data_IF_050832717558
#
_entry.id   IF_050832717558
#
_cell.length_a   1.000
_cell.length_b   1.000
_cell.length_c   1.000
_cell.angle_alpha   90.00
_cell.angle_beta   90.00
_cell.angle_gamma   90.00
#
_symmetry.space_group_name_H-M   'P 1'
#
loop_
_entity.id
_entity.type
_entity.pdbx_description
1 polymer ?
#
# COMPACT_ATOMS: atom_id res chain seq x y z
N UNK A 1 -7.24 8.43 11.27
CA UNK A 1 -6.15 7.32 10.88
C UNK A 1 -6.67 5.84 10.15
N UNK A 2 -7.00 5.52 9.56
CA UNK A 2 -7.50 4.09 9.52
C UNK A 2 -5.77 3.45 9.27
N UNK A 3 -5.77 2.75 10.67
CA UNK A 3 -4.26 1.98 10.42
C UNK A 3 -5.06 0.23 10.09
N UNK A 4 -4.45 -0.49 9.01
CA UNK A 4 -4.52 -1.74 8.71
C UNK A 4 -4.05 -2.58 9.54
N UNK A 5 -5.02 -3.51 9.92
CA UNK A 5 -4.27 -4.94 11.04
C UNK A 5 -3.65 -5.27 10.43
N UNK A 6 -2.68 -5.92 10.72
CA UNK A 6 -1.34 -6.42 10.57
C UNK A 6 -0.29 -6.05 9.59
N UNK A 7 -0.61 -4.61 9.18
CA UNK A 7 -0.01 -4.15 8.26
C UNK A 7 0.92 -2.84 8.91
N UNK A 8 2.44 -2.98 9.80
CA UNK A 8 3.00 -2.20 10.19
C UNK A 8 3.66 -0.81 9.55
N UNK A 9 3.47 -1.28 8.26
CA UNK A 9 4.43 0.04 7.55
C UNK A 9 3.89 0.23 6.31
N UNK A 10 3.30 1.21 5.29
CA UNK A 10 3.13 1.28 4.05
C UNK A 10 4.05 2.48 3.58
N UNK A 11 4.94 2.27 2.60
CA UNK A 11 5.53 3.50 2.09
C UNK A 11 5.22 3.01 0.30
N UNK A 12 4.80 4.34 -0.45
CA UNK A 12 4.14 4.48 -1.65
C UNK A 12 5.54 5.41 -2.06
N UNK A 13 5.78 4.67 -3.37
CA UNK A 13 6.68 5.25 -4.12
C UNK A 13 6.02 6.04 -5.47
N UNK A 14 5.21 7.35 -5.65
CA UNK A 14 5.34 7.38 -7.00
C UNK A 14 6.57 8.16 -8.11
N UNK A 15 6.35 6.98 -9.15
CA UNK A 15 7.48 7.40 -10.41
C UNK A 15 6.97 7.68 -11.48
N UNK A 16 7.67 7.85 -12.32
CA UNK A 16 7.55 8.15 -13.78
C UNK A 16 7.32 9.40 -14.34
N UNK A 17 6.97 9.69 -15.46
CA UNK A 17 6.45 11.31 -15.61
C UNK A 17 4.97 11.47 -15.42
N UNK A 18 4.75 12.69 -15.96
CA UNK A 18 2.84 12.97 -15.51
C UNK A 18 2.10 12.35 -16.67
N UNK A 19 2.69 12.11 -18.04
CA UNK A 19 1.97 11.20 -18.59
C UNK A 19 1.78 9.54 -18.37
N UNK A 20 3.07 9.12 -18.09
CA UNK A 20 2.51 7.77 -17.70
C UNK A 20 3.24 7.75 -16.34
N UNK A 21 2.60 7.86 -15.42
CA UNK A 21 2.64 7.93 -13.57
C UNK A 21 2.80 6.06 -13.17
N UNK A 22 3.40 5.82 -12.56
CA UNK A 22 3.57 4.42 -11.78
C UNK A 22 3.70 4.34 -10.42
N UNK A 23 2.45 3.39 -9.59
CA UNK A 23 2.85 3.55 -8.03
C UNK A 23 3.73 2.64 -7.65
N UNK A 24 4.93 2.91 -7.08
CA UNK A 24 5.12 1.43 -6.16
C UNK A 24 4.57 1.17 -4.84
N UNK A 25 4.45 0.39 -4.48
CA UNK A 25 3.66 0.14 -2.96
C UNK A 25 4.38 -0.93 -1.91
N UNK A 26 4.97 -0.82 -1.60
CA UNK A 26 5.32 -1.40 -0.23
C UNK A 26 5.06 -1.78 1.13
N UNK A 27 4.28 -2.73 1.38
CA UNK A 27 3.34 -3.37 2.60
C UNK A 27 4.53 -4.00 2.98
N UNK A 28 4.44 -3.48 4.28
CA UNK A 28 5.42 -4.35 5.76
C UNK A 28 4.41 -4.84 6.29
N UNK A 29 4.03 -6.62 6.16
CA UNK A 29 2.90 -7.44 6.83
C UNK A 29 3.72 -7.77 8.32
N UNK A 30 2.55 -8.31 8.74
CA UNK A 30 3.18 -9.43 9.84
C UNK A 30 3.00 -10.76 8.95
N UNK A 31 3.88 -12.08 9.38
CA UNK A 31 3.77 -13.17 9.41
C UNK A 31 2.18 -14.04 9.13
N UNK A 32 1.61 -13.41 9.88
CA UNK A 32 0.25 -14.24 9.97
C UNK A 32 -1.30 -13.02 9.39
N UNK A 33 -0.62 -11.95 8.65
CA UNK A 33 -1.66 -11.27 8.07
C UNK A 33 -1.97 -11.82 6.75
N UNK A 34 -3.36 -11.54 6.65
CA UNK A 34 -4.58 -11.84 5.64
C UNK A 34 -4.46 -11.18 4.68
N UNK A 35 -3.09 -11.48 3.34
CA UNK A 35 -2.60 -11.14 2.24
C UNK A 35 -3.87 -10.57 1.67
N UNK A 36 -4.69 -11.24 1.43
CA UNK A 36 -6.47 -11.01 0.83
C UNK A 36 -6.94 -9.80 0.94
N UNK A 37 -7.49 -10.23 1.94
CA UNK A 37 -7.63 -8.81 3.22
C UNK A 37 -7.69 -7.56 2.64
N UNK A 38 -5.86 -7.74 3.15
CA UNK A 38 -4.91 -6.34 2.53
C UNK A 38 -5.17 -6.02 1.17
N UNK A 39 -4.71 -6.75 0.34
CA UNK A 39 -4.94 -6.51 -1.33
C UNK A 39 -6.26 -6.04 -1.48
N UNK A 40 -7.04 -6.98 -0.78
CA UNK A 40 -9.26 -6.27 -1.20
C UNK A 40 -9.16 -5.09 -0.73
N UNK A 41 -8.34 -4.42 0.24
CA UNK A 41 -9.01 -2.88 0.99
C UNK A 41 -7.51 -2.00 0.32
N UNK A 42 -6.21 -1.99 -0.12
CA UNK A 42 -5.48 -1.71 -0.89
C UNK A 42 -6.19 -1.55 -2.33
N UNK A 43 -7.00 -2.37 -3.25
CA UNK A 43 -7.81 -2.12 -4.28
C UNK A 43 -9.04 -0.85 -4.04
N UNK A 44 -10.08 -1.73 -2.92
CA UNK A 44 -11.53 -0.86 -2.54
C UNK A 44 -11.12 0.25 -2.02
N UNK A 45 -10.42 0.99 -0.89
CA UNK A 45 -10.16 1.49 -0.20
C UNK A 45 -9.00 2.47 -0.79
N UNK A 46 -7.79 2.35 -0.66
CA UNK A 46 -6.49 2.65 -0.80
C UNK A 46 -6.27 2.95 -2.31
N UNK A 47 -6.22 2.45 -3.22
CA UNK A 47 -6.02 2.93 -4.93
C UNK A 47 -7.04 4.23 -5.28
N UNK A 48 -8.64 3.92 -5.13
CA UNK A 48 -9.40 4.78 -5.38
C UNK A 48 -9.34 6.24 -4.92
N UNK A 49 -8.64 6.37 -3.89
CA UNK A 49 -8.67 7.50 -2.42
C UNK A 49 -7.23 8.11 -3.54
N UNK A 50 -6.26 7.74 -3.84
CA UNK A 50 -4.68 7.49 -4.57
C UNK A 50 -5.18 8.28 -5.71
N UNK A 51 -5.92 7.70 -6.69
CA UNK A 51 -6.02 7.77 -7.83
C UNK A 51 -6.74 9.30 -8.12
N UNK A 52 -7.96 10.14 -7.19
CA UNK A 52 -8.67 10.90 -6.69
C UNK A 52 -8.12 11.50 -6.28
N UNK A 53 -6.89 11.87 -5.64
CA UNK A 53 -5.77 12.57 -5.05
C UNK A 53 -4.70 13.34 -6.12
N UNK A 54 -4.63 12.74 -6.95
CA UNK A 54 -3.51 12.75 -8.58
C UNK A 54 -4.34 13.17 -9.83
N UNK A 55 -5.55 13.16 -9.32
CA UNK A 55 -6.29 13.17 -11.06
C UNK A 55 -6.49 12.41 -12.00
N UNK A 56 -6.17 10.76 -11.58
CA UNK A 56 -6.06 9.86 -12.63
C UNK A 56 -7.22 9.16 -12.65
N UNK A 57 -7.48 8.63 -13.61
CA UNK A 57 -8.78 7.41 -13.80
C UNK A 57 -7.83 6.25 -13.69
N UNK A 58 -6.65 5.68 -14.13
CA UNK A 58 -6.39 4.46 -13.47
C UNK A 58 -4.78 4.85 -13.53
N UNK A 59 -4.38 4.06 -12.15
CA UNK A 59 -2.93 4.20 -11.91
C UNK A 59 -2.27 2.85 -12.20
N UNK A 60 -1.09 2.47 -12.82
CA UNK A 60 -0.56 1.53 -13.03
C UNK A 60 0.24 1.35 -11.14
N UNK A 61 -0.40 0.18 -10.71
CA UNK A 61 0.07 0.15 -9.47
C UNK A 61 0.84 -1.37 -8.98
N UNK A 62 2.11 -1.58 -8.81
CA UNK A 62 2.98 -2.49 -8.52
C UNK A 62 2.49 -2.62 -6.97
N UNK A 63 2.03 -3.65 -5.83
CA UNK A 63 2.15 -3.90 -5.34
C UNK A 63 3.61 -5.04 -4.42
N UNK A 64 4.27 -4.80 -3.59
CA UNK A 64 5.13 -5.55 -3.36
C UNK A 64 4.79 -5.90 -1.57
N UNK A 65 4.82 -7.12 -1.09
CA UNK A 65 4.09 -7.51 0.02
C UNK A 65 5.91 -8.04 1.27
N UNK A 66 6.18 -7.45 2.50
CA UNK A 66 7.32 -7.65 2.50
C UNK A 66 6.81 -8.29 3.94
N UNK A 67 7.19 -9.57 4.29
CA UNK A 67 6.71 -10.12 5.43
C UNK A 67 7.89 -9.90 6.56
N UNK A 68 7.65 -9.18 7.71
CA UNK A 68 9.06 -9.34 8.83
C UNK A 68 8.73 -9.87 9.80
N UNK A 69 9.63 -11.06 10.02
CA UNK A 69 9.27 -11.49 11.55
C UNK A 69 8.86 -10.24 12.95
N UNK A 70 9.54 -9.40 12.64
CA UNK A 70 9.36 -8.06 13.97
C UNK A 70 7.61 -8.12 14.17
N UNK A 71 7.11 -8.66 15.00
CA UNK A 71 6.05 -7.75 15.19
C UNK A 71 6.26 -6.31 16.08
N UNK A 72 5.58 -5.30 14.99
CA UNK A 72 5.22 -4.32 14.90
C UNK A 72 6.84 -3.62 15.84
N UNK A 73 8.16 -3.04 15.28
CA UNK A 73 8.60 -2.67 16.10
C UNK A 73 7.75 -1.07 17.27
N UNK A 74 8.00 -1.02 18.42
CA UNK A 74 6.77 -0.12 19.13
C UNK A 74 7.56 1.35 18.98
N UNK A 75 6.21 1.86 18.87
CA UNK A 75 6.72 3.46 18.45
C UNK A 75 7.08 3.45 19.93
N UNK A 76 8.48 4.82 20.21
CA UNK A 76 8.63 5.06 21.07
C UNK A 76 8.66 6.31 21.68
#
# INVERSE_FOLDING_TARGET
>A
MTTYPGVHAAHATLAGTRDTPAVALVISAEQGGDLTEIRHRIDTDGLPRLCQALDLDTLPTTVEFRFSTKAGARAL
#
